data_IF_184346635565
#
_entry.id   IF_184346635565
#
_cell.length_a   1.000
_cell.length_b   1.000
_cell.length_c   1.000
_cell.angle_alpha   90.00
_cell.angle_beta   90.00
_cell.angle_gamma   90.00
#
_symmetry.space_group_name_H-M   'P 1'
#
loop_
_entity.id
_entity.type
_entity.pdbx_description
1 polymer ?
#
# COMPACT_ATOMS: atom_id res chain seq x y z
N UNK A 1 13.02 -6.59 -1.11
CA UNK A 1 13.36 -7.29 -2.05
C UNK A 1 13.57 -8.67 -1.55
N UNK A 2 13.32 -8.95 -0.34
CA UNK A 2 13.80 -10.50 0.08
C UNK A 2 12.52 -11.89 -0.11
N UNK A 3 11.34 -10.89 -0.53
CA UNK A 3 10.39 -12.08 -1.77
C UNK A 3 10.34 -12.16 -3.15
N UNK A 4 11.10 -11.06 -4.04
CA UNK A 4 11.12 -11.62 -4.94
C UNK A 4 11.94 -12.68 -5.64
N UNK A 5 11.78 -13.37 -6.07
CA UNK A 5 12.81 -14.47 -6.60
C UNK A 5 12.47 -16.09 -5.82
N UNK A 6 11.72 -15.53 -4.47
CA UNK A 6 11.36 -17.16 -3.66
C UNK A 6 10.04 -17.95 -4.50
N UNK A 7 10.45 -19.14 -4.34
CA UNK A 7 9.38 -20.21 -4.91
C UNK A 7 8.10 -19.95 -4.49
N UNK A 8 7.25 -20.11 -5.76
CA UNK A 8 5.67 -19.58 -5.76
C UNK A 8 5.11 -20.70 -4.37
N UNK A 9 4.12 -20.09 -3.38
CA UNK A 9 3.60 -20.27 -2.24
C UNK A 9 2.95 -21.81 -2.99
N UNK A 10 2.35 -21.81 -3.96
CA UNK A 10 1.29 -22.70 -4.66
C UNK A 10 1.97 -23.92 -4.63
N UNK A 11 1.74 -25.18 -3.84
CA UNK A 11 2.48 -26.36 -4.03
C UNK A 11 2.83 -26.93 -5.51
N UNK A 12 1.57 -27.00 -6.57
CA UNK A 12 1.58 -27.64 -7.32
C UNK A 12 2.16 -26.90 -8.62
N UNK A 13 3.18 -25.52 -8.06
CA UNK A 13 3.19 -24.18 -8.98
C UNK A 13 5.25 -23.95 -8.47
N UNK A 14 5.94 -24.17 -9.61
CA UNK A 14 6.80 -24.16 -9.46
C UNK A 14 7.67 -23.15 -10.07
N UNK A 15 6.67 -22.15 -10.12
CA UNK A 15 7.60 -20.67 -10.68
C UNK A 15 8.03 -19.94 -9.64
N UNK A 16 8.86 -18.89 -9.60
CA UNK A 16 8.76 -17.87 -8.65
C UNK A 16 8.30 -16.60 -8.91
N UNK A 17 8.25 -16.11 -7.35
CA UNK A 17 7.72 -14.75 -6.86
C UNK A 17 8.50 -13.42 -8.04
N UNK A 18 7.54 -12.52 -9.00
CA UNK A 18 8.11 -11.65 -9.10
C UNK A 18 7.47 -10.26 -9.03
N UNK A 19 8.20 -8.88 -9.09
CA UNK A 19 7.46 -7.81 -8.68
C UNK A 19 6.21 -7.23 -9.80
N UNK A 20 5.14 -7.43 -9.73
CA UNK A 20 4.32 -6.35 -10.69
C UNK A 20 4.46 -5.02 -10.56
N UNK A 21 5.16 -4.07 -11.02
CA UNK A 21 4.78 -2.86 -10.38
C UNK A 21 3.68 -1.87 -10.90
N UNK A 22 3.12 -1.14 -10.53
CA UNK A 22 2.00 -0.06 -11.05
C UNK A 22 3.04 0.73 -11.65
N UNK A 23 2.19 0.68 -12.82
CA UNK A 23 2.53 2.57 -13.97
C UNK A 23 1.33 3.14 -14.46
N UNK A 24 0.29 3.01 -13.98
CA UNK A 24 -0.40 3.76 -14.17
C UNK A 24 -0.85 4.96 -14.06
N UNK A 25 0.06 6.11 -13.69
CA UNK A 25 0.45 7.29 -13.53
C UNK A 25 1.43 7.61 -14.69
N UNK A 26 1.56 7.55 -15.96
CA UNK A 26 2.28 7.47 -16.84
C UNK A 26 3.50 7.21 -16.99
N UNK A 27 3.31 5.70 -16.74
CA UNK A 27 4.67 5.23 -16.30
C UNK A 27 4.98 4.76 -15.14
N UNK A 28 4.54 5.63 -14.47
CA UNK A 28 4.94 5.69 -12.60
C UNK A 28 3.69 5.08 -11.75
N UNK A 29 3.83 4.34 -10.64
CA UNK A 29 3.32 4.08 -9.70
C UNK A 29 2.04 5.43 -9.14
N UNK A 30 1.36 4.57 -8.81
CA UNK A 30 -0.37 5.07 -8.61
C UNK A 30 0.02 5.60 -7.33
N UNK A 31 -0.30 7.43 -6.81
CA UNK A 31 0.04 7.70 -5.73
C UNK A 31 -0.95 8.00 -4.41
N UNK A 32 -1.18 8.02 -3.84
CA UNK A 32 -1.73 8.59 -2.39
C UNK A 32 -1.52 9.62 -1.69
N UNK A 33 -2.47 10.28 -1.67
CA UNK A 33 -2.46 11.74 -0.78
C UNK A 33 -3.19 11.92 0.63
N UNK A 34 -2.70 11.76 1.55
CA UNK A 34 -3.71 11.86 2.99
C UNK A 34 -3.65 13.08 3.33
N UNK A 35 -4.76 13.70 3.88
CA UNK A 35 -4.71 15.19 4.54
C UNK A 35 -5.78 15.14 5.73
N UNK A 36 -4.71 15.33 6.71
CA UNK A 36 -5.65 15.61 8.08
C UNK A 36 -5.81 16.71 8.08
N UNK A 37 -7.25 17.18 8.78
CA UNK A 37 -7.53 18.68 9.45
C UNK A 37 -8.18 18.19 10.22
N UNK A 38 -9.05 19.51 11.13
CA UNK A 38 -9.23 19.02 12.59
C UNK A 38 -10.73 18.24 12.75
N UNK A 39 -12.06 18.21 11.32
CA UNK A 39 -13.17 17.78 11.47
C UNK A 39 -13.00 16.44 10.59
N UNK A 40 -12.09 16.44 9.76
CA UNK A 40 -11.80 15.22 8.46
C UNK A 40 -10.37 14.92 8.20
N UNK A 41 -10.45 13.53 7.45
CA UNK A 41 -8.89 12.82 6.60
C UNK A 41 -9.95 13.08 5.25
N UNK A 42 -9.10 14.02 4.50
CA UNK A 42 -9.26 13.94 2.52
C UNK A 42 -8.13 12.93 2.40
N UNK A 43 -8.53 12.75 1.58
CA UNK A 43 -7.91 11.29 0.81
C UNK A 43 -7.95 11.72 -0.82
N UNK A 44 -6.64 11.55 -1.65
CA UNK A 44 -6.33 12.20 -3.15
C UNK A 44 -5.92 10.61 -3.30
N UNK A 45 -6.08 10.36 -4.96
CA UNK A 45 -5.50 9.59 -5.59
C UNK A 45 -5.27 10.36 -6.63
N UNK A 46 -3.85 9.85 -7.06
CA UNK A 46 -3.51 10.21 -8.73
C UNK A 46 -2.81 8.75 -9.44
N UNK A 47 -3.33 8.64 -10.58
CA UNK A 47 -3.27 7.14 -11.12
C UNK A 47 -4.33 6.62 -11.00
N UNK A 48 -4.32 5.22 -11.56
CA UNK A 48 -5.01 4.56 -12.12
C UNK A 48 -4.33 2.67 -11.85
N UNK A 49 -4.02 2.45 -11.10
CA UNK A 49 -3.74 0.66 -10.72
C UNK A 49 -4.34 0.20 -12.57
N UNK A 50 -3.06 -0.35 -12.79
CA UNK A 50 -2.82 -1.16 -13.78
C UNK A 50 -2.39 -2.65 -14.08
N UNK A 51 -2.51 -2.87 -12.71
CA UNK A 51 -2.28 -4.30 -12.03
C UNK A 51 -3.24 -5.11 -10.98
N UNK A 52 -3.24 -6.54 -11.30
CA UNK A 52 -3.74 -6.97 -10.45
C UNK A 52 -4.41 -6.75 -8.92
N UNK A 53 -5.12 -6.68 -8.40
CA UNK A 53 -5.23 -6.40 -7.16
C UNK A 53 -4.59 -7.39 -5.97
N UNK A 54 -3.19 -6.94 -5.25
CA UNK A 54 -3.31 -7.75 -4.38
C UNK A 54 -4.16 -8.10 -3.31
N UNK A 55 -3.74 -9.35 -2.66
CA UNK A 55 -4.77 -9.87 -1.49
C UNK A 55 -4.55 -8.61 -0.09
N UNK A 56 -5.44 -8.36 0.41
CA UNK A 56 -5.74 -7.91 1.33
C UNK A 56 -5.33 -7.80 3.15
N UNK A 57 -3.64 -7.39 2.97
CA UNK A 57 -3.19 -7.64 4.45
C UNK A 57 -4.11 -7.00 5.40
N UNK A 58 -4.91 -7.51 5.92
CA UNK A 58 -5.58 -7.35 7.33
C UNK A 58 -4.98 -6.57 8.02
N UNK A 59 -4.48 -4.93 8.72
CA UNK A 59 -4.51 -3.99 9.15
C UNK A 59 -4.58 -4.65 10.33
N UNK A 60 -2.91 -5.14 11.22
CA UNK A 60 -3.58 -5.59 12.78
C UNK A 60 -3.70 -4.40 13.41
N UNK A 61 -4.35 -4.87 15.02
CA UNK A 61 -4.90 -3.57 15.90
C UNK A 61 -3.38 -3.00 16.14
N UNK A 62 -2.74 -3.17 15.94
CA UNK A 62 -1.33 -2.55 16.39
C UNK A 62 -1.20 -1.55 15.28
N UNK A 63 -1.36 -1.62 14.26
CA UNK A 63 -1.22 -0.48 12.85
C UNK A 63 -1.88 0.15 13.17
N UNK A 64 -3.34 0.10 13.68
CA UNK A 64 -3.86 1.10 13.48
C UNK A 64 -3.76 2.12 14.56
N UNK A 65 -3.54 1.39 15.88
CA UNK A 65 -3.27 2.15 16.71
C UNK A 65 -1.99 3.30 16.64
N UNK A 66 -0.81 2.76 16.13
CA UNK A 66 0.76 3.69 15.46
C UNK A 66 0.04 4.34 15.01
N UNK A 67 -0.96 4.13 14.08
CA UNK A 67 -1.56 5.62 13.32
C UNK A 67 -1.87 7.30 13.80
N UNK A 68 -2.92 6.19 14.91
CA UNK A 68 -3.75 7.06 15.92
C UNK A 68 -3.08 7.88 16.30
N UNK A 69 -1.89 7.18 16.93
CA UNK A 69 -0.33 7.85 17.80
C UNK A 69 -0.07 8.48 17.35
N UNK A 70 0.33 8.69 15.90
CA UNK A 70 1.16 9.51 14.83
C UNK A 70 0.61 10.51 14.80
N UNK A 71 -0.81 10.77 14.37
CA UNK A 71 -1.57 11.89 14.24
C UNK A 71 -1.63 12.88 15.62
N UNK A 72 -2.09 12.40 16.96
CA UNK A 72 -2.09 13.08 17.51
C UNK A 72 -0.86 13.63 18.26
N UNK A 73 0.26 13.05 17.67
CA UNK A 73 1.82 13.85 17.86
C UNK A 73 2.08 15.39 16.71
N UNK A 74 1.58 14.84 15.45
CA UNK A 74 1.55 15.72 14.42
C UNK A 74 0.93 16.58 13.73
N UNK A 75 0.02 16.90 15.10
CA UNK A 75 -1.64 17.81 14.69
C UNK A 75 -1.22 19.56 14.55
N UNK A 76 0.25 19.78 14.36
CA UNK A 76 0.03 21.22 14.71
C UNK A 76 1.88 21.66 13.44
N UNK A 77 1.76 20.04 12.50
CA UNK A 77 2.99 20.56 11.18
C UNK A 77 2.09 20.62 9.62
#
# INVERSE_FOLDING_TARGET
QKQCGKACPNPHCDGRLYHVPCTGKGGYPATHFWRVTDQVILFQCKGVHDHPRPDVVKTTAAAKQALLDYHRRHRHE
#
